data_IF_536259672703
#
_entry.id   IF_536259672703
#
_cell.length_a   1.000
_cell.length_b   1.000
_cell.length_c   1.000
_cell.angle_alpha   90.00
_cell.angle_beta   90.00
_cell.angle_gamma   90.00
#
_symmetry.space_group_name_H-M   'P 1'
#
loop_
_entity.id
_entity.type
_entity.pdbx_description
1 polymer ?
#
# COMPACT_ATOMS: atom_id res chain seq x y z
N UNK A 1 -16.40 16.91 -22.83
CA UNK A 1 -16.05 15.73 -21.98
C UNK A 1 -14.70 16.33 -21.24
N UNK A 2 -14.56 15.42 -19.52
CA UNK A 2 -13.62 15.88 -18.74
C UNK A 2 -12.69 14.90 -18.94
N UNK A 3 -11.66 15.30 -19.24
CA UNK A 3 -10.05 14.01 -19.27
C UNK A 3 -10.05 13.56 -17.64
N UNK A 4 -9.79 12.18 -17.87
CA UNK A 4 -9.57 11.93 -16.20
C UNK A 4 -8.02 11.68 -16.20
N UNK A 5 -7.17 12.33 -14.92
CA UNK A 5 -6.81 12.35 -14.41
C UNK A 5 -6.03 10.73 -13.14
N UNK A 6 -5.30 10.19 -14.09
CA UNK A 6 -4.53 9.14 -13.14
C UNK A 6 -3.01 9.44 -13.14
N UNK A 7 -3.46 9.03 -11.78
CA UNK A 7 -1.85 8.90 -10.50
C UNK A 7 -0.83 7.86 -10.47
N UNK A 8 -0.36 7.70 -11.19
CA UNK A 8 0.98 6.14 -10.75
C UNK A 8 1.62 6.36 -9.54
N UNK A 9 1.64 5.53 -8.46
CA UNK A 9 3.21 5.97 -7.30
C UNK A 9 4.14 4.55 -7.54
N UNK A 10 5.74 4.92 -8.15
CA UNK A 10 6.30 4.20 -7.70
C UNK A 10 6.43 3.59 -6.34
N UNK A 11 7.14 2.24 -6.54
CA UNK A 11 7.88 1.81 -5.25
C UNK A 11 9.32 2.57 -4.60
N UNK A 12 9.64 2.37 -3.95
CA UNK A 12 10.98 3.56 -3.13
C UNK A 12 11.34 3.51 -1.68
N UNK A 13 10.65 2.32 -1.03
CA UNK A 13 10.69 1.96 0.58
C UNK A 13 10.31 3.25 1.08
N UNK A 14 11.46 3.68 2.21
CA UNK A 14 11.18 5.00 3.22
C UNK A 14 11.26 6.35 2.36
N UNK A 15 11.72 6.27 1.24
CA UNK A 15 11.46 7.16 -0.01
C UNK A 15 9.94 7.79 -0.19
N UNK A 16 9.45 6.46 -0.06
CA UNK A 16 7.89 6.88 -0.56
C UNK A 16 7.24 7.50 0.06
N UNK A 17 7.67 8.61 1.13
CA UNK A 17 7.16 9.46 1.68
C UNK A 17 6.75 10.64 1.17
N UNK A 18 7.65 10.89 -0.20
CA UNK A 18 7.17 11.91 -0.93
C UNK A 18 5.95 11.88 -1.68
N UNK A 19 5.98 10.60 -2.17
CA UNK A 19 4.68 10.54 -2.57
C UNK A 19 2.93 11.41 -1.71
N UNK A 20 2.78 11.54 -0.26
CA UNK A 20 2.22 12.04 0.06
C UNK A 20 2.10 13.70 -0.40
N UNK A 21 3.10 14.37 -0.17
CA UNK A 21 3.69 15.72 -0.56
C UNK A 21 3.11 15.94 -1.90
N UNK A 22 3.16 14.80 -2.94
CA UNK A 22 2.90 14.92 -4.38
C UNK A 22 1.04 15.19 -4.45
N UNK A 23 0.60 14.58 -3.78
CA UNK A 23 -1.06 14.09 -3.67
C UNK A 23 -1.48 15.47 -3.02
N UNK A 24 -0.74 15.98 -1.48
CA UNK A 24 -0.79 17.11 -1.24
C UNK A 24 -0.67 18.16 -2.31
N UNK A 25 -0.06 18.42 -3.14
CA UNK A 25 0.63 19.64 -3.98
C UNK A 25 -1.17 19.44 -5.02
N UNK A 26 -1.66 18.62 -5.62
CA UNK A 26 -2.25 17.90 -6.81
C UNK A 26 -3.77 18.71 -6.07
N UNK A 27 -3.97 17.93 -4.72
CA UNK A 27 -5.00 18.75 -4.15
C UNK A 27 -5.28 20.34 -3.93
N UNK A 28 -4.29 21.23 -3.17
CA UNK A 28 -4.07 22.55 -3.19
C UNK A 28 -4.29 22.98 -4.39
N UNK A 29 -3.62 22.41 -5.47
CA UNK A 29 -3.68 23.20 -6.80
C UNK A 29 -5.19 22.84 -7.77
N UNK A 30 -6.35 22.19 -7.18
CA UNK A 30 -7.31 21.48 -7.12
C UNK A 30 -7.12 20.83 -8.58
N UNK A 31 -6.06 19.86 -8.82
CA UNK A 31 -5.93 18.60 -9.41
C UNK A 31 -6.42 17.53 -9.09
N UNK A 32 -7.92 17.48 -9.72
CA UNK A 32 -8.23 16.12 -9.38
C UNK A 32 -7.73 14.56 -9.92
N UNK A 33 -8.23 13.54 -9.17
CA UNK A 33 -7.22 12.46 -9.13
C UNK A 33 -8.33 11.47 -9.40
N UNK A 34 -8.64 10.93 -11.06
CA UNK A 34 -10.06 9.99 -10.52
C UNK A 34 -9.69 8.61 -10.97
N UNK A 35 -8.36 8.30 -10.67
CA UNK A 35 -7.79 7.42 -10.65
C UNK A 35 -6.18 6.91 -10.23
N UNK A 36 -6.32 5.86 -8.95
CA UNK A 36 -4.76 5.85 -8.73
C UNK A 36 -4.36 4.23 -8.83
N UNK A 37 -3.06 4.12 -9.15
CA UNK A 37 -2.42 2.89 -9.06
C UNK A 37 -0.79 3.12 -8.90
N UNK A 38 -0.52 2.06 -7.62
CA UNK A 38 0.60 2.07 -6.72
C UNK A 38 1.50 0.58 -6.65
N UNK A 39 3.13 0.73 -6.92
CA UNK A 39 3.71 -0.24 -6.12
C UNK A 39 4.72 0.03 -4.68
N UNK A 40 4.88 -1.07 -3.90
CA UNK A 40 5.39 -0.85 -2.61
C UNK A 40 4.10 0.10 -1.68
N UNK A 41 5.39 1.19 -1.28
CA UNK A 41 4.93 1.51 -0.66
C UNK A 41 4.22 3.24 -1.45
N UNK A 42 4.23 3.38 -2.48
CA UNK A 42 3.76 4.09 -3.57
C UNK A 42 1.89 2.89 -3.78
N UNK A 43 1.98 1.50 -3.50
CA UNK A 43 0.83 0.94 -3.22
C UNK A 43 -0.10 1.50 -1.91
N UNK A 44 0.89 1.95 -0.82
CA UNK A 44 0.17 1.92 0.32
C UNK A 44 -0.24 3.18 0.54
N UNK A 45 0.79 4.50 -0.25
CA UNK A 45 -0.11 5.72 -0.41
C UNK A 45 -1.39 6.09 -1.26
N UNK A 46 -1.25 5.33 -2.41
CA UNK A 46 -2.22 4.91 -3.04
C UNK A 46 -3.18 4.32 -2.42
N UNK A 47 -3.55 3.52 -1.89
CA UNK A 47 -4.47 2.50 -1.36
C UNK A 47 -4.44 3.61 0.41
N UNK A 48 -4.21 4.49 0.99
CA UNK A 48 -4.79 5.17 1.58
C UNK A 48 -5.43 6.71 1.03
N UNK A 49 -4.90 7.31 0.30
CA UNK A 49 -5.19 8.29 -0.87
C UNK A 49 -6.89 7.79 -1.23
N UNK A 50 -7.02 6.66 -2.09
CA UNK A 50 -8.25 6.02 -2.17
C UNK A 50 -9.30 5.38 -1.14
N UNK A 51 -9.05 5.18 -0.04
CA UNK A 51 -9.61 4.84 1.67
C UNK A 51 -10.77 6.36 1.79
N UNK A 52 -9.52 7.29 1.64
CA UNK A 52 -10.03 8.65 2.43
C UNK A 52 -10.52 9.72 1.80
N UNK A 53 -10.64 9.00 0.16
CA UNK A 53 -11.49 10.22 -0.51
C UNK A 53 -12.59 10.66 -0.16
N UNK A 54 -13.00 11.65 -0.57
CA UNK A 54 -14.10 12.29 -0.30
C UNK A 54 -14.20 12.84 1.04
N UNK A 55 -13.41 12.64 1.86
CA UNK A 55 -12.82 13.47 3.66
C UNK A 55 -11.77 14.28 3.23
N UNK A 56 -11.63 15.23 3.30
CA UNK A 56 -10.56 16.29 3.21
C UNK A 56 -9.66 16.51 4.47
N UNK A 57 -8.71 16.24 4.29
CA UNK A 57 -7.54 16.26 5.18
C UNK A 57 -7.68 14.77 5.90
N UNK A 58 -8.39 13.91 5.96
CA UNK A 58 -8.32 12.46 6.45
C UNK A 58 -6.99 11.78 6.17
N UNK A 59 -6.32 11.98 4.82
CA UNK A 59 -5.17 11.29 4.31
C UNK A 59 -4.11 11.84 5.49
N UNK A 60 -4.01 12.35 5.45
CA UNK A 60 -2.52 13.19 6.24
C UNK A 60 -2.84 12.53 8.12
N UNK A 61 -4.20 12.73 8.39
CA UNK A 61 -4.61 11.84 9.76
C UNK A 61 -4.07 10.46 9.55
N UNK A 62 -4.16 9.48 8.87
CA UNK A 62 -4.18 8.32 8.92
C UNK A 62 -2.59 7.98 8.46
N UNK A 63 -1.95 8.91 7.17
CA UNK A 63 -0.56 9.11 7.40
C UNK A 63 0.34 8.88 8.69
N UNK A 64 0.27 9.98 9.20
CA UNK A 64 0.65 10.32 10.49
C UNK A 64 0.78 9.12 11.53
N UNK A 65 -0.53 8.76 11.67
CA UNK A 65 -0.64 7.67 12.45
C UNK A 65 -0.23 6.34 11.95
N UNK A 66 0.27 6.15 10.53
CA UNK A 66 1.10 5.10 9.85
C UNK A 66 2.37 5.06 10.29
N UNK A 67 2.78 6.37 9.81
CA UNK A 67 4.55 6.52 9.82
C UNK A 67 5.28 6.58 11.26
N UNK A 68 4.20 7.87 12.16
CA UNK A 68 4.49 7.67 13.70
C UNK A 68 4.64 6.35 14.77
N UNK A 69 3.82 6.00 14.57
CA UNK A 69 3.17 4.93 15.07
C UNK A 69 3.17 3.70 14.87
N UNK A 70 3.47 3.30 13.22
CA UNK A 70 3.19 1.58 12.77
C UNK A 70 4.63 1.26 11.78
N UNK A 71 5.65 2.36 11.88
CA UNK A 71 6.85 1.54 10.79
C UNK A 71 7.57 1.89 12.36
N UNK A 72 7.67 1.68 13.13
CA UNK A 72 8.61 1.90 14.31
C UNK A 72 10.25 0.97 13.66
N UNK A 73 11.05 1.32 13.55
CA UNK A 73 12.51 0.87 13.20
C UNK A 73 12.56 -0.46 14.05
N UNK A 74 12.37 -0.30 15.27
CA UNK A 74 12.52 -1.22 17.10
C UNK A 74 11.45 -2.32 16.69
N UNK A 75 10.39 -1.89 16.55
CA UNK A 75 9.36 -3.08 16.07
C UNK A 75 9.52 -4.11 15.12
N UNK A 76 10.01 -3.25 13.92
CA UNK A 76 10.58 -4.13 12.90
C UNK A 76 11.65 -5.25 13.17
N UNK A 77 12.72 -4.57 13.86
CA UNK A 77 14.03 -5.23 14.53
C UNK A 77 13.48 -6.16 15.46
N UNK A 78 12.33 -6.02 16.27
CA UNK A 78 11.75 -7.49 17.14
C UNK A 78 11.50 -8.28 16.00
N UNK A 79 10.66 -7.86 14.78
CA UNK A 79 10.16 -9.28 13.91
C UNK A 79 11.20 -9.86 13.14
N UNK A 80 12.84 -10.03 13.07
CA UNK A 80 13.40 -10.24 12.90
C UNK A 80 13.52 -11.87 13.46
N UNK A 81 13.89 -12.54 11.63
CA UNK A 81 13.57 -14.17 11.89
C UNK A 81 14.81 -14.70 11.39
N UNK A 82 15.54 -15.59 11.88
CA UNK A 82 16.44 -16.31 11.51
C UNK A 82 16.49 -16.96 10.05
N UNK A 83 17.27 -16.68 9.19
CA UNK A 83 16.69 -16.64 7.91
C UNK A 83 16.73 -17.74 7.09
N UNK A 84 15.57 -18.56 6.91
CA UNK A 84 15.65 -19.48 5.52
C UNK A 84 14.97 -19.03 4.38
N UNK A 85 14.41 -17.80 4.77
CA UNK A 85 13.72 -17.45 3.36
C UNK A 85 13.26 -15.88 3.07
N UNK A 86 13.10 -15.50 4.50
CA UNK A 86 13.43 -14.15 4.87
C UNK A 86 13.56 -13.23 5.99
N UNK A 87 14.23 -11.86 6.09
CA UNK A 87 14.89 -11.41 7.56
C UNK A 87 13.72 -11.32 8.58
N UNK A 88 12.62 -11.25 8.04
CA UNK A 88 11.89 -10.49 8.82
C UNK A 88 9.91 -11.39 8.49
N UNK A 89 9.31 -11.95 9.47
CA UNK A 89 8.29 -12.64 9.25
C UNK A 89 7.36 -12.14 8.47
N UNK A 90 7.19 -11.08 8.54
CA UNK A 90 5.74 -10.34 8.39
C UNK A 90 5.21 -9.89 8.88
N UNK A 91 4.75 -10.46 10.28
CA UNK A 91 3.80 -10.49 11.22
C UNK A 91 3.31 -9.17 11.82
N UNK A 92 3.64 -8.66 12.02
CA UNK A 92 4.31 -6.51 11.92
C UNK A 92 3.85 -6.02 11.06
N UNK A 93 3.86 -6.19 9.93
CA UNK A 93 3.48 -5.67 8.52
C UNK A 93 2.56 -6.12 8.23
N UNK A 94 1.91 -7.53 8.17
CA UNK A 94 0.56 -7.44 8.81
C UNK A 94 -0.48 -7.15 9.21
N UNK A 95 -0.23 -6.92 10.80
CA UNK A 95 -0.82 -6.22 11.45
C UNK A 95 -1.21 -4.73 11.66
N UNK A 96 -0.42 -4.02 10.86
CA UNK A 96 -0.06 -2.71 10.34
C UNK A 96 -0.98 -2.42 9.57
N UNK A 97 -0.88 -3.06 8.71
CA UNK A 97 -1.78 -2.92 7.17
C UNK A 97 -2.92 -3.50 7.34
N UNK A 98 -3.40 -4.62 8.41
CA UNK A 98 -4.84 -4.56 8.86
C UNK A 98 -5.24 -3.40 9.90
N UNK A 99 -4.84 -3.16 10.82
CA UNK A 99 -5.13 -2.14 11.23
C UNK A 99 -5.39 -0.44 10.53
N UNK A 100 -4.80 -0.79 9.73
CA UNK A 100 -4.85 0.66 8.74
C UNK A 100 -5.90 0.25 7.90
N UNK A 101 -5.87 -0.27 7.24
CA UNK A 101 -7.26 -0.64 6.18
C UNK A 101 -8.54 -1.50 6.36
N UNK A 102 -8.43 -2.02 7.47
CA UNK A 102 -9.53 -2.89 8.63
C UNK A 102 -10.04 -3.91 7.45
N UNK A 103 -11.66 -3.91 7.05
CA UNK A 103 -12.12 -4.58 6.23
C UNK A 103 -12.28 -4.54 4.84
N UNK A 104 -11.83 -3.19 4.64
CA UNK A 104 -12.12 -2.52 3.24
C UNK A 104 -11.62 -3.25 1.93
N UNK A 105 -12.56 -3.39 1.12
CA UNK A 105 -12.09 -3.99 0.01
C UNK A 105 -11.21 -2.82 -1.27
N UNK A 106 -10.90 -3.20 -2.50
CA UNK A 106 -10.30 -2.59 -3.67
C UNK A 106 -11.47 -1.96 -4.36
N UNK A 107 -12.17 -2.87 -4.62
CA UNK A 107 -13.62 -2.80 -5.37
C UNK A 107 -14.30 -1.37 -4.92
N UNK A 108 -14.87 -1.04 -3.66
CA UNK A 108 -15.48 -0.46 -2.65
C UNK A 108 -15.31 0.88 -2.63
N UNK A 109 -14.30 0.65 -2.83
CA UNK A 109 -13.54 2.66 -2.97
C UNK A 109 -14.09 3.47 -3.81
N UNK A 110 -14.00 4.15 -3.85
CA UNK A 110 -14.79 6.16 -4.21
C UNK A 110 -13.56 6.24 -5.31
N UNK A 111 -12.58 6.38 -5.51
CA UNK A 111 -11.55 6.51 -6.01
C UNK A 111 -11.11 5.34 -6.70
N UNK A 112 -11.14 4.90 -7.69
CA UNK A 112 -10.47 3.38 -8.41
C UNK A 112 -8.82 3.56 -7.95
N UNK A 113 -8.80 2.44 -7.68
CA UNK A 113 -7.29 1.89 -7.13
C UNK A 113 -6.65 0.70 -7.93
N UNK A 114 -5.62 0.96 -8.13
CA UNK A 114 -5.10 -0.37 -8.35
C UNK A 114 -3.57 -0.68 -8.15
N UNK A 115 -2.86 -2.13 -7.56
CA UNK A 115 -1.50 -2.07 -7.18
C UNK A 115 -1.06 -3.23 -8.16
N UNK A 116 0.56 -3.30 -7.67
CA UNK A 116 1.25 -4.65 -8.78
C UNK A 116 2.02 -4.99 -7.65
N UNK A 117 1.94 -6.41 -8.24
CA UNK A 117 3.19 -7.43 -7.25
C UNK A 117 3.50 -8.19 -8.20
N UNK A 118 4.55 -9.28 -8.04
CA UNK A 118 5.29 -10.46 -8.67
C UNK A 118 4.71 -11.69 -8.60
N UNK A 119 4.09 -12.38 -9.44
CA UNK A 119 3.86 -13.64 -9.51
C UNK A 119 5.01 -14.47 -9.70
N UNK A 120 6.10 -15.09 -8.70
CA UNK A 120 6.83 -15.46 -8.42
C UNK A 120 7.18 -17.16 -9.04
N UNK A 121 5.83 -17.64 -8.93
CA UNK A 121 4.98 -18.73 -9.83
C UNK A 121 5.67 -18.69 -10.79
N UNK A 122 4.81 -17.60 -12.10
CA UNK A 122 4.85 -17.88 -13.19
C UNK A 122 5.53 -16.16 -13.95
N UNK A 123 6.42 -15.79 -12.35
CA UNK A 123 7.11 -15.04 -13.15
C UNK A 123 6.90 -14.09 -14.17
N UNK A 124 5.89 -13.25 -13.56
CA UNK A 124 4.74 -12.40 -14.13
C UNK A 124 4.32 -10.98 -12.84
N UNK A 125 4.16 -10.07 -14.09
CA UNK A 125 3.61 -8.94 -13.33
C UNK A 125 2.25 -9.15 -13.33
N UNK A 126 1.77 -9.18 -11.62
CA UNK A 126 0.37 -9.34 -11.16
C UNK A 126 -0.42 -8.02 -10.99
N UNK A 127 -1.63 -7.48 -11.70
CA UNK A 127 -1.97 -6.30 -11.14
C UNK A 127 -3.63 -6.93 -10.13
N UNK A 128 -3.68 -5.94 -9.06
CA UNK A 128 -4.54 -5.90 -8.19
C UNK A 128 -5.42 -4.99 -8.18
N UNK A 129 -6.89 -5.10 -8.54
CA UNK A 129 -7.26 -4.32 -8.68
C UNK A 129 -9.48 -4.13 -7.88
N UNK A 130 -9.06 -6.18 -7.04
CA UNK A 130 -10.31 -6.63 -6.25
C UNK A 130 -9.56 -6.95 -4.83
N UNK A 131 -10.31 -7.07 -4.53
CA UNK A 131 -9.71 -8.04 -2.17
C UNK A 131 -9.58 -7.27 -1.44
N UNK A 132 -9.62 -7.62 -0.50
CA UNK A 132 -9.09 -7.14 1.07
C UNK A 132 -7.93 -6.09 0.46
N UNK A 133 -7.97 -4.96 0.93
CA UNK A 133 -6.82 -4.00 0.34
C UNK A 133 -5.71 -4.19 1.50
N UNK A 134 -5.45 -4.50 2.45
CA UNK A 134 -4.59 -4.82 2.97
C UNK A 134 -3.56 -5.92 2.58
N UNK A 135 -4.42 -7.14 2.18
CA UNK A 135 -3.59 -7.91 1.31
C UNK A 135 -2.75 -7.55 0.29
N UNK A 136 -3.31 -7.05 -0.79
CA UNK A 136 -3.26 -6.83 -2.06
C UNK A 136 -2.01 -5.80 -1.80
N UNK A 137 -1.55 -4.60 -1.65
CA UNK A 137 -0.66 -3.91 -1.03
C UNK A 137 0.35 -4.21 0.14
N UNK A 138 -0.17 -5.80 1.06
CA UNK A 138 0.99 -6.35 1.61
C UNK A 138 1.67 -6.96 0.00
N UNK A 139 1.00 -7.82 -0.25
CA UNK A 139 1.25 -8.62 -1.60
C UNK A 139 2.29 -7.34 -2.27
N UNK A 140 1.72 -6.25 -2.87
CA UNK A 140 2.94 -5.52 -3.07
C UNK A 140 4.25 -4.63 -2.82
N UNK A 141 4.17 -4.67 -1.33
CA UNK A 141 5.24 -4.41 -0.01
C UNK A 141 5.92 -6.10 0.08
N UNK A 142 5.56 -7.10 -0.76
CA UNK A 142 6.20 -8.41 -0.39
C UNK A 142 7.74 -8.47 -1.63
N UNK A 143 8.66 -7.50 -0.82
CA UNK A 143 10.40 -7.68 -1.34
C UNK A 143 11.05 -8.92 -0.92
N UNK A 144 11.34 -9.37 -1.87
CA UNK A 144 12.39 -10.99 -1.79
C UNK A 144 13.37 -10.22 -1.24
N UNK A 145 13.21 -11.50 -0.03
CA UNK A 145 14.38 -11.50 1.20
C UNK A 145 13.93 -11.00 2.25
N UNK A 146 13.23 -9.70 2.27
CA UNK A 146 13.05 -8.77 3.20
C UNK A 146 11.41 -9.49 3.90
N UNK A 147 10.33 -9.44 3.14
CA UNK A 147 8.89 -10.16 3.69
C UNK A 147 8.90 -11.59 3.16
N UNK A 148 8.33 -12.52 4.01
CA UNK A 148 7.71 -14.00 2.85
C UNK A 148 6.67 -13.17 1.60
N UNK A 149 6.48 -14.37 0.88
CA UNK A 149 5.89 -14.16 -0.22
C UNK A 149 4.35 -14.49 0.15
N UNK A 150 3.02 -14.09 0.01
CA UNK A 150 1.88 -14.16 0.29
C UNK A 150 1.60 -15.09 -0.55
N UNK A 151 0.97 -16.27 -0.14
CA UNK A 151 0.13 -17.53 -1.01
C UNK A 151 -0.89 -16.65 -1.65
N UNK A 152 -1.45 -17.24 -3.11
CA UNK A 152 -2.39 -16.93 -3.78
C UNK A 152 -3.90 -16.87 -3.13
N UNK A 153 -4.05 -17.98 -2.40
CA UNK A 153 -5.50 -18.41 -1.81
C UNK A 153 -4.83 -17.92 0.02
N UNK A 154 -5.49 -17.56 0.74
CA UNK A 154 -5.88 -17.96 2.40
C UNK A 154 -6.28 -19.59 1.82
N UNK A 155 -5.15 -19.92 2.48
CA UNK A 155 -5.41 -21.84 3.16
C UNK A 155 -5.57 -21.50 4.40
N UNK A 156 -7.33 -21.96 4.50
CA UNK A 156 -8.17 -22.07 5.57
C UNK A 156 -7.32 -22.85 6.74
#
# INVERSE_FOLDING_TARGET
VRQGIGLCLGGGGARGNVHFGVIRAMEELGIPIDIVAGTSFGALTGGIYAMTAGEPGSMFRVVERVMTNSFSTRAMMADINFPRTAYFTGTYLNSVLQRTFARRRCEDLLVPFACTSTDILNFQAKVHREGPLWRIIRASMSLVGFVPPLPHQETR
#
